data_IF_038386104379
#
_entry.id   IF_038386104379
#
_cell.length_a   1.000
_cell.length_b   1.000
_cell.length_c   1.000
_cell.angle_alpha   90.00
_cell.angle_beta   90.00
_cell.angle_gamma   90.00
#
_symmetry.space_group_name_H-M   'P 1'
#
loop_
_entity.id
_entity.type
_entity.pdbx_description
1 polymer ?
#
# COMPACT_ATOMS: atom_id res chain seq x y z
N UNK A 1 13.34 -3.92 -33.66
CA UNK A 1 12.68 -4.17 -32.26
C UNK A 1 11.14 -4.30 -32.86
N UNK A 2 10.63 -3.77 -33.66
CA UNK A 2 9.05 -4.17 -34.39
C UNK A 2 9.07 -5.63 -34.68
N UNK A 3 10.11 -6.23 -35.44
CA UNK A 3 9.50 -7.32 -36.12
C UNK A 3 9.54 -8.48 -34.75
N UNK A 4 9.99 -8.46 -33.96
CA UNK A 4 10.28 -9.44 -32.71
C UNK A 4 8.45 -9.29 -32.51
N UNK A 5 8.43 -8.16 -32.22
CA UNK A 5 6.51 -8.04 -31.65
C UNK A 5 5.61 -8.57 -32.55
N UNK A 6 5.74 -8.17 -33.55
CA UNK A 6 5.28 -9.08 -34.66
C UNK A 6 5.10 -10.26 -35.22
N UNK A 7 6.58 -11.05 -34.75
CA UNK A 7 6.60 -12.24 -34.75
C UNK A 7 5.52 -13.41 -33.57
N UNK A 8 6.36 -12.84 -32.58
CA UNK A 8 5.23 -12.91 -31.33
C UNK A 8 4.20 -12.76 -31.29
N UNK A 9 3.23 -12.11 -32.30
CA UNK A 9 1.79 -12.11 -32.05
C UNK A 9 1.11 -12.96 -33.00
N UNK A 10 2.15 -13.40 -34.23
CA UNK A 10 1.34 -14.28 -35.33
C UNK A 10 1.74 -15.74 -34.54
N UNK A 11 2.75 -15.93 -33.85
CA UNK A 11 3.11 -17.19 -33.10
C UNK A 11 1.92 -17.52 -32.10
N UNK A 12 1.79 -16.23 -31.36
CA UNK A 12 1.14 -16.61 -30.38
C UNK A 12 -0.92 -17.05 -30.75
N UNK A 13 -1.27 -15.87 -31.51
CA UNK A 13 -2.07 -16.02 -32.54
C UNK A 13 -2.44 -17.61 -32.72
N UNK A 14 -1.44 -18.38 -33.58
CA UNK A 14 -1.65 -19.54 -33.93
C UNK A 14 -1.56 -20.90 -33.14
N UNK A 15 -0.45 -20.48 -31.87
CA UNK A 15 -0.64 -22.02 -31.02
C UNK A 15 -0.78 -21.24 -29.65
N UNK A 16 -1.75 -20.37 -29.74
CA UNK A 16 -1.96 -19.89 -27.83
C UNK A 16 -2.91 -20.88 -27.10
N UNK A 17 -2.68 -21.33 -26.14
CA UNK A 17 -3.79 -21.89 -25.69
C UNK A 17 -5.46 -21.25 -25.57
N UNK A 18 -6.56 -21.79 -25.63
CA UNK A 18 -7.47 -21.36 -24.85
C UNK A 18 -7.42 -20.77 -23.51
N UNK A 19 -7.12 -19.55 -23.16
CA UNK A 19 -7.19 -18.90 -22.25
C UNK A 19 -8.98 -18.62 -21.45
N UNK A 20 -9.16 -18.65 -20.23
CA UNK A 20 -9.99 -18.21 -19.65
C UNK A 20 -10.27 -16.92 -19.16
N UNK A 21 -11.08 -16.49 -18.60
CA UNK A 21 -11.66 -15.10 -18.41
C UNK A 21 -10.24 -14.02 -17.78
N UNK A 22 -10.09 -14.80 -17.05
CA UNK A 22 -9.07 -13.71 -16.66
C UNK A 22 -7.58 -14.47 -15.46
N UNK A 23 -6.51 -14.68 -16.40
CA UNK A 23 -5.27 -15.18 -17.01
C UNK A 23 -4.60 -14.21 -15.26
N UNK A 24 -4.92 -13.35 -15.68
CA UNK A 24 -4.00 -12.46 -14.56
C UNK A 24 -3.98 -11.91 -13.00
N UNK A 25 -5.47 -11.88 -12.94
CA UNK A 25 -6.38 -11.71 -11.54
C UNK A 25 -6.31 -9.86 -11.59
N UNK A 26 -6.86 -9.76 -13.54
CA UNK A 26 -6.99 -8.53 -13.53
C UNK A 26 -8.22 -7.69 -12.81
N UNK A 27 -8.13 -6.30 -12.15
CA UNK A 27 -8.97 -5.80 -11.36
C UNK A 27 -10.19 -5.40 -12.07
N UNK A 28 -9.93 -4.91 -13.38
CA UNK A 28 -10.70 -3.77 -13.90
C UNK A 28 -11.92 -4.84 -14.34
N UNK A 29 -13.07 -4.23 -15.07
CA UNK A 29 -14.24 -4.80 -14.89
C UNK A 29 -13.72 -5.92 -16.27
N UNK A 30 -13.39 -5.38 -17.23
CA UNK A 30 -13.13 -5.96 -17.96
C UNK A 30 -12.44 -7.45 -18.22
N UNK A 31 -11.95 -7.84 -16.91
CA UNK A 31 -11.57 -9.25 -16.68
C UNK A 31 -12.37 -10.04 -15.82
N UNK A 32 -13.84 -9.17 -15.59
CA UNK A 32 -14.82 -9.81 -15.09
C UNK A 32 -15.92 -10.47 -16.66
N UNK A 33 -15.49 -10.34 -17.16
CA UNK A 33 -16.11 -10.93 -18.46
C UNK A 33 -15.63 -12.15 -19.44
N UNK A 34 -16.31 -12.61 -19.82
CA UNK A 34 -15.53 -14.07 -20.84
C UNK A 34 -15.10 -13.75 -22.04
N UNK A 35 -14.14 -14.05 -22.92
CA UNK A 35 -13.04 -13.83 -23.58
C UNK A 35 -13.28 -14.60 -24.61
N UNK A 36 -13.71 -14.46 -25.92
CA UNK A 36 -14.53 -13.37 -26.52
C UNK A 36 -15.57 -12.39 -25.42
N UNK A 37 -16.08 -11.84 -25.30
CA UNK A 37 -17.00 -11.01 -24.54
C UNK A 37 -18.59 -11.29 -25.19
N UNK A 38 -19.34 -11.91 -24.20
CA UNK A 38 -20.31 -11.55 -25.00
C UNK A 38 -21.58 -10.53 -25.08
N UNK A 39 -22.45 -10.68 -26.19
CA UNK A 39 -22.67 -9.64 -26.44
C UNK A 39 -24.45 -9.67 -25.46
N UNK A 40 -25.17 -8.84 -24.89
CA UNK A 40 -24.12 -7.68 -24.11
C UNK A 40 -23.09 -8.14 -23.24
N UNK A 41 -22.04 -7.47 -22.88
CA UNK A 41 -20.55 -7.73 -22.31
C UNK A 41 -21.41 -7.95 -20.96
N UNK A 42 -22.42 -7.84 -20.13
CA UNK A 42 -22.52 -8.31 -18.68
C UNK A 42 -24.19 -8.83 -18.99
N UNK A 43 -24.13 -10.13 -18.80
CA UNK A 43 -25.83 -10.42 -18.38
C UNK A 43 -25.97 -10.09 -16.89
N UNK A 44 -25.25 -9.69 -16.13
CA UNK A 44 -25.64 -8.94 -14.67
C UNK A 44 -25.15 -8.03 -14.78
N UNK A 45 -25.65 -6.70 -14.32
CA UNK A 45 -24.46 -4.95 -14.27
C UNK A 45 -24.15 -5.01 -13.06
N UNK A 46 -22.76 -5.44 -12.43
CA UNK A 46 -21.55 -5.58 -11.48
C UNK A 46 -21.85 -4.27 -11.09
N UNK A 47 -22.20 -4.37 -9.55
CA UNK A 47 -21.86 -3.45 -8.84
C UNK A 47 -20.81 -2.79 -7.84
N UNK A 48 -19.83 -1.27 -8.78
CA UNK A 48 -17.90 -1.32 -7.84
C UNK A 48 -18.05 -0.66 -7.07
N UNK A 49 -17.42 -1.74 -6.34
CA UNK A 49 -16.93 -1.24 -4.73
C UNK A 49 -15.59 -0.74 -4.32
N UNK A 50 -15.61 -0.06 -3.22
CA UNK A 50 -14.26 0.66 -3.53
C UNK A 50 -13.09 -0.04 -2.19
N UNK A 51 -12.43 -0.50 -3.01
CA UNK A 51 -11.04 -1.19 -2.19
C UNK A 51 -10.91 -0.45 -1.15
N UNK A 52 -10.65 0.91 -0.94
CA UNK A 52 -10.27 2.05 -0.03
C UNK A 52 -11.32 1.36 1.37
N UNK A 53 -12.03 0.64 1.06
CA UNK A 53 -12.71 0.59 2.31
C UNK A 53 -12.47 -0.56 3.19
N UNK A 54 -11.68 -1.09 2.64
CA UNK A 54 -11.17 -2.69 3.11
C UNK A 54 -9.44 -2.17 3.40
N UNK A 55 -8.82 -1.95 2.46
CA UNK A 55 -7.36 -1.68 2.51
C UNK A 55 -7.20 -0.12 2.79
N UNK A 56 -7.50 1.13 3.16
CA UNK A 56 -7.39 2.35 3.46
C UNK A 56 -5.85 2.06 4.43
N UNK A 57 -5.55 3.01 4.59
CA UNK A 57 -4.44 3.04 5.38
C UNK A 57 -4.95 4.28 5.80
N UNK A 58 -6.02 4.72 6.68
CA UNK A 58 -6.66 6.04 7.03
C UNK A 58 -7.05 5.85 8.65
N UNK A 59 -6.77 4.70 9.08
CA UNK A 59 -7.15 4.85 10.54
C UNK A 59 -6.34 4.93 11.96
N UNK A 60 -4.89 4.51 11.21
CA UNK A 60 -4.08 4.40 11.96
C UNK A 60 -3.15 6.09 12.40
N UNK A 61 -3.34 6.91 11.41
CA UNK A 61 -1.91 7.97 11.09
C UNK A 61 -3.21 8.88 12.57
N UNK A 62 -4.31 9.30 12.92
CA UNK A 62 -4.70 10.12 13.39
C UNK A 62 -4.67 9.69 14.89
N UNK A 63 -4.83 8.13 15.15
CA UNK A 63 -4.73 7.53 16.81
C UNK A 63 -3.55 7.95 17.11
N UNK A 64 -2.30 7.66 15.75
CA UNK A 64 -0.78 7.96 16.79
C UNK A 64 -0.37 9.08 16.68
N UNK A 65 -0.98 9.94 16.05
CA UNK A 65 -0.96 10.93 15.91
C UNK A 65 -1.42 11.96 17.78
N UNK A 66 -2.51 11.52 17.86
CA UNK A 66 -3.53 11.87 19.08
C UNK A 66 -2.71 11.20 20.08
N UNK A 67 -2.32 9.77 20.37
CA UNK A 67 -1.72 9.14 21.04
C UNK A 67 -0.34 10.22 21.30
N UNK A 68 0.70 10.95 20.42
CA UNK A 68 1.69 11.22 20.72
C UNK A 68 1.63 13.07 21.20
N UNK A 69 0.45 13.83 20.42
CA UNK A 69 0.04 14.49 21.54
C UNK A 69 -0.38 14.67 22.90
N UNK A 70 -1.01 13.44 23.21
CA UNK A 70 -1.80 13.51 25.04
C UNK A 70 -0.55 12.54 25.67
N UNK A 71 0.60 11.87 25.24
CA UNK A 71 1.71 11.17 25.91
C UNK A 71 2.42 12.02 26.22
N UNK A 72 2.75 13.53 25.81
CA UNK A 72 3.07 14.54 26.13
C UNK A 72 4.79 14.45 26.78
N UNK A 73 5.77 13.99 25.93
CA UNK A 73 6.81 13.45 26.15
C UNK A 73 7.68 14.64 26.92
N UNK A 74 7.45 14.81 28.39
CA UNK A 74 8.55 16.27 29.17
C UNK A 74 10.18 15.67 28.61
N UNK A 75 10.66 16.43 28.24
CA UNK A 75 12.21 16.69 28.20
C UNK A 75 12.42 16.44 29.50
N UNK A 76 13.39 16.20 29.90
CA UNK A 76 14.02 16.57 31.11
C UNK A 76 14.80 17.93 31.10
N UNK A 77 14.91 18.88 32.19
CA UNK A 77 15.20 20.17 31.68
C UNK A 77 16.34 20.28 32.23
N UNK A 78 17.43 20.56 31.16
CA UNK A 78 18.97 20.96 30.95
C UNK A 78 19.71 21.37 32.21
N UNK A 79 18.09 21.97 32.91
CA UNK A 79 19.55 22.28 34.75
C UNK A 79 19.68 21.08 35.61
N UNK A 80 18.88 19.93 35.18
CA UNK A 80 18.95 18.95 36.35
C UNK A 80 20.51 18.33 35.98
N UNK A 81 21.17 18.55 34.96
CA UNK A 81 22.19 17.75 34.10
C UNK A 81 23.15 18.50 35.12
N UNK A 82 23.11 19.93 34.90
CA UNK A 82 24.23 20.73 35.65
C UNK A 82 24.15 20.63 37.16
N UNK A 83 23.32 20.41 37.62
CA UNK A 83 23.54 20.30 39.29
C UNK A 83 23.86 19.33 39.11
N UNK A 84 23.24 17.85 38.44
CA UNK A 84 24.56 16.82 39.28
C UNK A 84 26.22 16.68 38.69
N UNK A 85 25.98 17.55 37.81
CA UNK A 85 27.84 17.46 37.49
C UNK A 85 28.14 18.37 38.13
N UNK A 86 27.24 19.33 39.40
CA UNK A 86 28.17 20.24 39.94
C UNK A 86 28.31 19.50 41.54
N UNK A 87 27.52 18.63 41.93
CA UNK A 87 27.83 18.06 43.38
C UNK A 87 28.80 16.65 43.17
N UNK A 88 29.13 16.27 41.74
CA UNK A 88 30.31 15.57 41.82
C UNK A 88 31.45 16.10 41.65
N UNK A 89 31.51 17.78 41.34
CA UNK A 89 32.92 18.17 41.53
C UNK A 89 32.78 18.76 42.92
N UNK A 90 32.17 18.59 43.77
CA UNK A 90 32.92 19.07 45.18
C UNK A 90 32.99 17.91 46.02
N UNK A 91 32.50 16.55 45.50
CA UNK A 91 33.19 15.44 46.30
C UNK A 91 34.74 15.14 46.25
N UNK A 92 35.22 15.70 44.81
CA UNK A 92 36.30 15.11 44.82
C UNK A 92 37.49 16.00 45.13
N UNK A 93 37.24 17.59 45.98
CA UNK A 93 38.00 18.10 46.75
C UNK A 93 37.84 18.43 48.09
N UNK A 94 37.29 17.53 49.24
CA UNK A 94 37.50 16.80 50.24
C UNK A 94 38.22 15.58 50.25
#
# INVERSE_FOLDING_TARGET
>A
SQLLLVWNIIYSGRNGEKVGKDPWGGWSLEWSTTSPPPTPSFHVIPTQRDMNEIYGHHNDAEDSIKDKLWKGKKKKPTSSVILDAADEAAEVSS
#
